data_IF_291663035235
#
_entry.id   IF_291663035235
#
_cell.length_a   1.000
_cell.length_b   1.000
_cell.length_c   1.000
_cell.angle_alpha   90.00
_cell.angle_beta   90.00
_cell.angle_gamma   90.00
#
_symmetry.space_group_name_H-M   'P 1'
#
loop_
_entity.id
_entity.type
_entity.pdbx_description
1 polymer ?
#
# COMPACT_ATOMS: atom_id res chain seq x y z
N UNK A 1 1.85 -4.39 0.39
CA UNK A 1 3.11 -5.04 0.39
C UNK A 1 4.11 -4.66 -0.51
N UNK A 2 5.70 -4.79 0.03
CA UNK A 2 6.68 -4.32 0.33
C UNK A 2 7.11 -3.47 -1.18
N UNK A 3 6.65 -4.19 -2.31
CA UNK A 3 6.65 -4.26 -3.97
C UNK A 3 5.32 -3.51 -3.88
N UNK A 4 4.28 -2.87 -3.68
CA UNK A 4 3.04 -2.50 -3.85
C UNK A 4 2.37 -1.21 -2.93
N UNK A 5 1.78 -1.18 -2.20
CA UNK A 5 1.05 -0.39 -1.43
C UNK A 5 2.02 -0.94 0.08
N UNK A 6 3.06 -0.19 0.19
CA UNK A 6 3.81 -0.55 1.35
C UNK A 6 3.13 -0.35 2.76
N UNK A 7 2.19 -0.02 3.10
CA UNK A 7 1.72 0.52 4.41
C UNK A 7 0.74 -0.83 4.64
N UNK A 8 0.35 -1.82 3.97
CA UNK A 8 -0.41 -3.23 3.64
C UNK A 8 0.89 -4.43 4.34
N UNK A 9 0.39 -4.86 4.61
CA UNK A 9 1.07 -6.32 4.23
C UNK A 9 0.65 -7.30 3.42
N UNK A 10 1.67 -8.01 2.98
CA UNK A 10 0.94 -9.19 1.59
C UNK A 10 -1.11 -9.35 1.97
N UNK A 11 -1.71 -9.01 0.84
CA UNK A 11 -2.78 -9.76 0.71
C UNK A 11 -4.16 -9.12 1.27
N UNK A 12 -3.63 -8.16 2.59
CA UNK A 12 -4.24 -7.45 3.54
C UNK A 12 -5.14 -6.04 3.06
N UNK A 13 -5.07 -5.95 1.37
CA UNK A 13 -5.92 -4.56 1.01
C UNK A 13 -6.59 -5.59 0.29
N UNK A 14 -8.07 -4.50 0.39
CA UNK A 14 -9.38 -4.51 -0.97
C UNK A 14 -9.39 -6.27 -0.64
N UNK A 15 -10.83 -6.67 -1.55
CA UNK A 15 -11.45 -5.64 -2.55
C UNK A 15 -11.83 -4.89 -2.10
N UNK A 16 -12.17 -3.53 -2.91
CA UNK A 16 -12.62 -2.52 -2.68
C UNK A 16 -12.25 -2.17 -1.03
N UNK A 17 -13.68 -1.33 -0.52
CA UNK A 17 -13.68 -1.60 1.07
C UNK A 17 -14.26 -2.70 1.96
N UNK A 18 -14.43 -3.37 1.14
CA UNK A 18 -15.01 -5.27 1.68
C UNK A 18 -14.01 -5.45 3.10
N UNK A 19 -14.58 -5.95 3.45
CA UNK A 19 -14.15 -6.29 5.17
C UNK A 19 -14.05 -8.16 5.21
N UNK A 20 -13.06 -8.11 4.07
CA UNK A 20 -12.54 -9.62 3.70
C UNK A 20 -11.85 -10.59 4.95
N UNK A 21 -12.46 -11.72 5.48
CA UNK A 21 -12.20 -12.49 6.32
C UNK A 21 -11.15 -13.26 5.96
N UNK A 22 -10.98 -13.56 4.70
CA UNK A 22 -10.11 -14.42 3.72
C UNK A 22 -8.71 -14.12 4.33
N UNK A 23 -7.53 -15.00 4.25
CA UNK A 23 -6.37 -14.91 4.56
C UNK A 23 -5.54 -14.45 3.59
N UNK A 24 -6.43 -14.20 2.28
CA UNK A 24 -5.60 -13.72 1.21
C UNK A 24 -6.52 -13.14 0.77
N UNK A 25 -6.53 -11.78 0.23
CA UNK A 25 -7.54 -10.80 -0.40
C UNK A 25 -6.83 -10.90 -2.08
N UNK A 26 -8.19 -11.27 -3.12
CA UNK A 26 -7.64 -11.29 -4.00
C UNK A 26 -8.93 -10.59 -5.43
N UNK A 27 -8.64 -10.10 -6.46
CA UNK A 27 -9.54 -9.81 -7.34
C UNK A 27 -8.85 -9.86 -8.92
N UNK A 28 -9.89 -9.51 -9.80
CA UNK A 28 -9.46 -9.69 -11.05
C UNK A 28 -8.84 -8.52 -11.55
N UNK A 29 -9.19 -6.90 -10.91
CA UNK A 29 -8.92 -5.83 -11.34
C UNK A 29 -7.95 -5.36 -10.64
N UNK A 30 -7.18 -4.37 -10.69
CA UNK A 30 -6.09 -3.95 -9.78
C UNK A 30 -5.55 -2.92 -10.10
N UNK A 31 -5.59 -1.33 -9.67
CA UNK A 31 -5.37 -0.07 -10.04
C UNK A 31 -3.78 0.00 -9.09
N UNK A 32 -2.86 0.53 -9.10
CA UNK A 32 -1.95 0.82 -8.42
C UNK A 32 -1.20 2.12 -8.84
N UNK A 33 -0.62 2.74 -8.13
CA UNK A 33 0.11 4.45 -8.38
C UNK A 33 1.36 4.18 -7.24
N UNK A 34 2.31 5.21 -7.76
CA UNK A 34 3.43 5.17 -6.16
C UNK A 34 4.43 6.26 -6.96
N UNK A 35 4.38 7.26 -5.81
CA UNK A 35 5.28 8.41 -5.96
C UNK A 35 6.32 8.26 -4.71
N UNK A 36 8.03 8.46 -5.62
CA UNK A 36 8.63 8.37 -4.41
C UNK A 36 10.22 8.94 -4.71
N UNK A 37 10.31 10.04 -3.72
CA UNK A 37 11.57 10.90 -4.21
C UNK A 37 12.39 10.83 -3.09
N UNK A 38 13.44 10.20 -3.35
CA UNK A 38 14.90 9.85 -2.78
C UNK A 38 16.00 10.93 -2.99
N UNK A 39 17.32 10.65 -1.64
CA UNK A 39 17.99 11.81 -1.57
C UNK A 39 19.09 11.08 -0.78
N UNK A 40 20.16 11.39 -0.62
CA UNK A 40 21.54 11.01 -0.50
C UNK A 40 21.53 12.04 1.03
N UNK A 41 21.89 11.30 1.81
CA UNK A 41 21.67 11.49 3.57
C UNK A 41 23.15 11.82 3.77
N UNK A 42 24.13 10.74 4.17
CA UNK A 42 25.43 10.70 3.76
C UNK A 42 25.82 9.56 3.16
N UNK A 43 27.34 9.75 2.32
CA UNK A 43 28.21 8.54 1.61
C UNK A 43 27.21 8.09 1.27
N UNK A 44 27.54 6.15 1.35
CA UNK A 44 26.54 4.84 0.89
C UNK A 44 24.98 4.98 1.35
N UNK A 45 24.83 5.86 2.62
CA UNK A 45 23.03 6.30 2.79
C UNK A 45 22.24 7.36 2.03
N UNK A 46 21.02 6.17 1.81
CA UNK A 46 19.93 7.04 0.78
C UNK A 46 18.35 7.41 1.80
N UNK A 47 17.59 8.12 1.47
CA UNK A 47 16.83 8.53 2.15
C UNK A 47 15.46 8.19 1.43
N UNK A 48 14.42 8.03 1.05
CA UNK A 48 13.56 8.22 0.17
C UNK A 48 12.11 8.81 1.21
N UNK A 49 11.29 9.00 0.98
CA UNK A 49 9.70 9.87 1.30
C UNK A 49 9.08 9.18 -0.12
N UNK A 50 7.97 8.48 0.23
CA UNK A 50 6.78 7.87 -0.33
C UNK A 50 5.39 7.89 -0.27
N UNK A 51 4.40 7.74 -1.21
CA UNK A 51 3.21 8.02 -1.75
C UNK A 51 2.60 6.57 -2.11
N UNK A 52 2.14 5.73 -1.51
CA UNK A 52 1.18 4.55 -2.60
C UNK A 52 -0.11 4.39 -2.79
N UNK A 53 -0.82 4.67 -3.91
CA UNK A 53 -2.39 4.70 -3.81
C UNK A 53 -2.50 3.53 -4.73
N UNK A 54 -3.82 2.88 -3.97
CA UNK A 54 -4.14 1.55 -4.82
C UNK A 54 -5.10 0.56 -4.35
N UNK A 55 -5.95 -0.08 -4.93
CA UNK A 55 -6.47 -1.23 -4.75
C UNK A 55 -6.85 -2.32 -5.51
N UNK A 56 -8.00 -3.44 -5.22
CA UNK A 56 -7.82 -4.80 -6.19
C UNK A 56 -9.44 -4.30 -6.01
N UNK A 57 -9.99 -5.17 -7.01
CA UNK A 57 -11.63 -5.08 -7.10
C UNK A 57 -11.89 -6.67 -8.36
N UNK A 58 -13.29 -6.75 -8.06
CA UNK A 58 -14.06 -7.54 -8.83
C UNK A 58 -14.26 -6.78 -10.02
N UNK A 59 -14.55 -7.39 -11.15
CA UNK A 59 -15.24 -6.39 -12.48
C UNK A 59 -15.57 -8.04 -13.44
N UNK A 60 -16.46 -7.52 -13.87
CA UNK A 60 -17.04 -8.59 -15.18
C UNK A 60 -17.54 -10.06 -14.89
N UNK A 61 -17.59 -10.69 -13.15
CA UNK A 61 -17.82 -12.10 -12.93
C UNK A 61 -18.77 -11.76 -11.82
N UNK A 62 -18.87 -13.04 -10.86
CA UNK A 62 -20.36 -13.60 -10.11
C UNK A 62 -20.21 -13.23 -8.84
N UNK A 63 -19.17 -12.13 -8.66
CA UNK A 63 -19.12 -11.55 -7.26
C UNK A 63 -20.29 -10.59 -6.78
N UNK A 64 -21.40 -11.17 -6.00
CA UNK A 64 -22.55 -10.15 -5.35
C UNK A 64 -22.03 -9.50 -3.93
N UNK A 65 -20.74 -8.98 -3.87
CA UNK A 65 -20.13 -8.01 -2.73
C UNK A 65 -20.29 -6.68 -3.40
N UNK A 66 -21.27 -5.81 -3.64
CA UNK A 66 -20.72 -4.29 -4.01
C UNK A 66 -19.56 -3.63 -3.55
N UNK A 67 -18.93 -3.94 -2.23
CA UNK A 67 -17.81 -3.31 -2.18
C UNK A 67 -16.79 -3.99 -2.30
N UNK A 68 -16.44 -5.02 -3.05
CA UNK A 68 -15.75 -5.56 -3.30
C UNK A 68 -15.46 -5.42 -5.00
N UNK A 69 -16.82 -5.28 -5.63
CA UNK A 69 -17.00 -4.43 -7.01
C UNK A 69 -16.35 -3.53 -7.26
N UNK A 70 -16.08 -3.54 -9.06
CA UNK A 70 -15.80 -2.43 -9.66
C UNK A 70 -17.01 -1.57 -10.14
N UNK A 71 -17.31 -0.58 -9.79
CA UNK A 71 -18.81 0.29 -10.45
C UNK A 71 -18.59 1.41 -10.92
N UNK A 72 -17.25 1.62 -11.58
CA UNK A 72 -17.01 2.66 -12.04
C UNK A 72 -16.23 3.47 -11.53
N UNK A 73 -16.48 5.12 -11.53
CA UNK A 73 -16.06 6.22 -10.54
C UNK A 73 -15.75 5.98 -9.13
N UNK A 74 -17.47 5.54 -9.00
CA UNK A 74 -17.76 5.47 -7.11
C UNK A 74 -16.84 4.24 -6.68
N UNK A 75 -15.92 3.36 -7.06
CA UNK A 75 -15.33 2.76 -6.76
C UNK A 75 -13.92 3.13 -6.20
N UNK A 76 -13.44 4.40 -6.92
CA UNK A 76 -12.26 5.08 -6.77
C UNK A 76 -12.26 5.87 -5.55
N UNK A 77 -13.40 5.72 -4.83
CA UNK A 77 -13.27 6.47 -3.50
C UNK A 77 -12.68 5.39 -2.34
N UNK A 78 -12.40 4.25 -3.02
CA UNK A 78 -11.99 2.83 -1.64
C UNK A 78 -10.36 2.94 -2.63
N UNK A 79 -9.58 3.88 -3.26
CA UNK A 79 -8.89 3.57 -3.69
C UNK A 79 -7.83 3.77 -2.03
N UNK A 80 -6.94 3.30 -1.27
CA UNK A 80 -6.13 3.31 -0.14
C UNK A 80 -4.88 3.66 -0.63
N UNK A 81 -4.67 4.60 0.60
CA UNK A 81 -3.27 5.64 0.26
C UNK A 81 -2.32 5.30 1.41
N UNK A 82 -1.38 4.37 1.02
CA UNK A 82 0.17 4.74 2.13
C UNK A 82 0.79 5.35 2.33
N UNK A 83 1.41 6.14 2.80
CA UNK A 83 2.31 7.40 2.88
C UNK A 83 3.91 6.67 4.17
N UNK A 84 5.56 7.22 3.64
CA UNK A 84 5.91 6.62 4.16
C UNK A 84 7.71 6.89 4.44
N UNK A 85 8.45 6.81 4.47
CA UNK A 85 9.81 6.63 4.66
C UNK A 85 10.28 5.41 4.73
N UNK A 86 11.89 5.63 3.83
CA UNK A 86 12.43 4.45 4.19
C UNK A 86 14.15 4.59 4.29
N UNK A 87 14.72 4.20 4.28
CA UNK A 87 16.68 4.13 4.96
C UNK A 87 16.75 3.04 3.69
N UNK A 88 17.92 3.34 3.09
CA UNK A 88 18.69 2.27 1.86
C UNK A 88 20.18 2.66 2.16
N UNK A 89 21.01 1.58 2.18
CA UNK A 89 21.76 1.41 2.24
C UNK A 89 22.84 0.78 1.14
N UNK A 90 23.63 1.60 0.20
CA UNK A 90 24.28 1.08 -1.16
C UNK A 90 25.51 -0.02 -0.85
N UNK A 91 25.42 -1.46 -1.08
CA UNK A 91 26.24 -1.89 -1.07
C UNK A 91 27.47 -2.18 -2.21
N UNK A 92 26.81 -1.37 -3.49
CA UNK A 92 27.74 -1.41 -4.86
C UNK A 92 26.75 -2.00 -5.70
N UNK A 93 26.75 -3.52 -5.38
CA UNK A 93 26.05 -4.58 -6.25
C UNK A 93 24.91 -5.21 -5.78
N UNK A 94 24.28 -4.44 -4.46
CA UNK A 94 22.44 -4.60 -4.07
C UNK A 94 22.75 -3.42 -3.52
N UNK A 95 21.42 -2.86 -3.27
CA UNK A 95 20.77 -2.11 -2.24
C UNK A 95 20.18 -2.74 -1.24
N UNK A 96 20.30 -2.22 0.04
CA UNK A 96 19.27 -3.11 1.46
C UNK A 96 18.27 -1.62 1.54
N UNK A 97 16.85 -2.47 1.68
CA UNK A 97 15.80 -1.78 2.02
C UNK A 97 15.12 -1.51 3.92
N UNK A 98 15.01 -0.51 3.74
CA UNK A 98 14.18 -0.51 5.31
C UNK A 98 12.75 0.52 4.76
N UNK A 99 11.75 0.04 4.97
CA UNK A 99 10.85 1.02 4.55
C UNK A 99 9.86 0.80 5.58
N UNK A 100 9.07 1.92 6.23
CA UNK A 100 7.73 2.20 7.17
C UNK A 100 6.90 2.62 6.49
N UNK A 101 5.81 1.86 6.29
CA UNK A 101 4.59 2.13 5.57
C UNK A 101 3.39 2.74 6.60
N UNK A 102 2.60 3.48 6.41
CA UNK A 102 1.90 3.81 7.27
C UNK A 102 0.02 3.88 6.45
N UNK A 103 -0.56 3.45 6.85
CA UNK A 103 -2.07 3.26 6.66
C UNK A 103 -2.73 5.08 6.43
N UNK A 104 -2.54 6.14 5.64
CA UNK A 104 -2.74 7.19 5.54
C UNK A 104 -4.49 7.30 5.28
N UNK A 105 -4.91 6.66 4.26
CA UNK A 105 -6.77 6.38 4.21
C UNK A 105 -6.40 5.00 3.51
N UNK A 106 -7.43 4.30 5.04
CA UNK A 106 -7.87 2.91 4.62
C UNK A 106 -9.43 2.64 4.32
N UNK A 107 -9.13 2.33 3.07
CA UNK A 107 -11.08 2.20 2.84
C UNK A 107 -12.03 1.25 3.57
N UNK A 108 -11.26 0.24 4.54
CA UNK A 108 -11.94 -0.77 4.86
C UNK A 108 -12.58 -0.23 5.86
N UNK A 109 -12.53 1.04 6.76
CA UNK A 109 -13.10 1.86 7.99
C UNK A 109 -14.39 2.09 7.28
N UNK A 110 -15.17 2.47 8.48
CA UNK A 110 -16.43 3.40 8.24
C UNK A 110 -16.56 4.63 8.20
N UNK A 111 -17.26 5.08 7.31
CA UNK A 111 -16.96 6.87 6.27
C UNK A 111 -17.26 7.28 7.52
N UNK A 112 -16.12 8.55 7.21
CA UNK A 112 -15.59 9.47 8.27
C UNK A 112 -14.64 9.02 8.86
N UNK A 113 -14.46 7.71 9.20
CA UNK A 113 -12.73 7.33 10.13
C UNK A 113 -11.85 6.20 9.35
N UNK A 114 -11.76 7.24 7.96
CA UNK A 114 -10.63 6.39 6.71
C UNK A 114 -9.27 7.12 7.32
N UNK A 115 -9.51 8.31 7.60
CA UNK A 115 -8.36 9.09 7.66
C UNK A 115 -7.21 9.46 8.60
N UNK A 116 -6.32 8.76 8.49
CA UNK A 116 -5.07 8.77 9.71
C UNK A 116 -5.29 8.40 10.81
N UNK A 117 -6.47 7.14 11.16
CA UNK A 117 -6.46 6.30 11.85
C UNK A 117 -5.34 5.87 13.16
N UNK A 118 -4.20 5.13 12.19
CA UNK A 118 -3.48 3.77 12.31
C UNK A 118 -2.46 4.43 11.79
N UNK A 119 -2.27 6.06 11.80
CA UNK A 119 -1.19 7.20 11.61
C UNK A 119 -0.11 6.91 12.77
N UNK A 120 0.54 5.81 13.38
CA UNK A 120 1.18 5.88 14.18
C UNK A 120 2.41 4.22 14.11
N UNK A 121 3.52 4.82 14.95
CA UNK A 121 4.27 3.40 14.72
C UNK A 121 4.10 2.08 15.39
N UNK A 122 3.18 1.83 15.99
CA UNK A 122 2.24 0.71 17.03
C UNK A 122 2.02 -0.28 15.54
N UNK A 123 1.10 0.71 14.56
CA UNK A 123 0.31 0.18 13.45
C UNK A 123 1.30 0.28 11.75
N UNK A 124 2.18 0.53 11.65
CA UNK A 124 3.20 1.13 11.08
C UNK A 124 3.43 -0.28 10.39
N UNK A 125 3.48 -0.38 8.69
CA UNK A 125 4.30 -1.85 8.29
C UNK A 125 5.54 -2.08 8.21
N UNK A 126 6.51 -2.57 8.61
CA UNK A 126 7.79 -2.47 8.46
C UNK A 126 8.23 -3.37 7.29
N UNK A 127 9.23 -2.79 6.29
CA UNK A 127 9.50 -3.95 5.05
C UNK A 127 10.69 -3.82 5.06
N UNK A 128 11.28 -5.05 4.69
CA UNK A 128 12.71 -5.05 4.42
C UNK A 128 13.05 -6.00 3.02
N UNK A 129 13.54 -5.18 2.08
CA UNK A 129 14.30 -5.56 0.92
C UNK A 129 15.46 -5.73 0.31
N UNK A 130 15.63 -6.19 -0.79
CA UNK A 130 16.68 -6.52 -1.87
C UNK A 130 16.50 -5.99 -2.57
N UNK A 131 17.47 -4.39 -3.23
CA UNK A 131 17.33 -4.27 -4.30
C UNK A 131 16.10 -3.03 -4.95
N UNK A 132 16.14 -2.57 -6.00
CA UNK A 132 14.64 -1.45 -6.01
C UNK A 132 13.63 -2.22 -6.15
N UNK A 133 12.39 -1.59 -4.94
CA UNK A 133 11.15 -1.85 -5.55
C UNK A 133 10.72 -1.72 -7.27
N UNK A 134 10.34 -2.25 -8.15
CA UNK A 134 10.51 -2.14 -9.42
C UNK A 134 11.15 -1.13 -10.35
#
# INVERSE_FOLDING_TARGET
GPNDIRAWSAYNLGPGSSLSTNEFNEANMKITLSAEQRFNLVGRFNGAIFVDAGNIWNVLDNVEDEEATFEGFRSLKDIAVGSGFGLRYDFSFFVLRLDVGFKTYDPSRPDGARWFKDYNFANAVYNIGINYPF
#
